data_IF_547293988999
#
_entry.id   IF_547293988999
#
_cell.length_a   1.000
_cell.length_b   1.000
_cell.length_c   1.000
_cell.angle_alpha   90.00
_cell.angle_beta   90.00
_cell.angle_gamma   90.00
#
_symmetry.space_group_name_H-M   'P 1'
#
loop_
_entity.id
_entity.type
_entity.pdbx_description
1 polymer ?
#
# COMPACT_ATOMS: atom_id res chain seq x y z
N UNK A 1 -27.22 9.47 -1.90
CA UNK A 1 -25.76 10.07 -1.70
C UNK A 1 -26.15 11.14 -2.64
N UNK A 2 -27.53 11.50 -3.56
CA UNK A 2 -27.18 12.86 -4.25
C UNK A 2 -27.89 14.51 -3.32
N UNK A 3 -27.33 14.56 -1.91
CA UNK A 3 -27.84 15.11 -1.33
C UNK A 3 -26.76 15.68 0.33
N UNK A 4 -25.33 15.23 -0.60
CA UNK A 4 -24.05 15.12 0.62
C UNK A 4 -23.09 16.12 0.38
N UNK A 5 -23.32 16.44 -0.65
CA UNK A 5 -21.85 17.18 -0.97
C UNK A 5 -22.49 18.10 -2.55
N UNK A 6 -21.90 19.77 -3.31
CA UNK A 6 -21.95 20.12 -4.09
C UNK A 6 -21.40 19.06 -5.79
N UNK A 7 -21.02 17.92 -5.27
CA UNK A 7 -20.99 17.33 -6.50
C UNK A 7 -22.19 17.03 -7.42
N UNK A 8 -21.66 16.83 -8.79
CA UNK A 8 -22.60 16.64 -9.99
C UNK A 8 -22.99 15.15 -9.88
N UNK A 9 -24.36 14.49 -9.80
CA UNK A 9 -24.53 13.22 -9.36
C UNK A 9 -24.22 12.18 -10.98
N UNK A 10 -23.61 12.92 -11.78
CA UNK A 10 -23.75 12.39 -13.32
C UNK A 10 -21.60 11.34 -12.73
N UNK A 11 -20.86 12.65 -12.05
CA UNK A 11 -19.32 12.49 -11.47
C UNK A 11 -19.74 11.82 -10.29
N UNK A 12 -20.54 11.59 -9.73
CA UNK A 12 -20.02 10.68 -8.21
C UNK A 12 -21.28 9.07 -8.71
N UNK A 13 -21.80 8.64 -9.98
CA UNK A 13 -21.84 7.76 -10.47
C UNK A 13 -20.80 7.11 -10.69
N UNK A 14 -20.35 7.64 -11.76
CA UNK A 14 -18.85 6.87 -12.43
C UNK A 14 -17.79 6.67 -11.57
N UNK A 15 -17.23 7.26 -10.16
CA UNK A 15 -16.62 7.36 -9.18
C UNK A 15 -16.54 5.66 -8.23
N UNK A 16 -17.96 5.65 -8.03
CA UNK A 16 -18.75 4.54 -7.52
C UNK A 16 -18.06 3.35 -8.14
N UNK A 17 -18.46 3.59 -9.66
CA UNK A 17 -18.03 1.84 -10.01
C UNK A 17 -16.15 1.48 -9.65
N UNK A 18 -15.41 2.99 -10.32
CA UNK A 18 -13.83 2.61 -10.03
C UNK A 18 -13.84 2.05 -8.25
N UNK A 19 -14.61 2.88 -7.08
CA UNK A 19 -14.74 2.66 -5.63
C UNK A 19 -15.05 0.99 -5.71
N UNK A 20 -15.83 0.37 -6.28
CA UNK A 20 -16.62 -1.08 -5.59
C UNK A 20 -15.32 -1.27 -6.77
N UNK A 21 -15.08 -1.42 -7.65
CA UNK A 21 -13.82 -2.27 -8.30
C UNK A 21 -12.75 -2.39 -7.76
N UNK A 22 -12.16 -1.29 -6.87
CA UNK A 22 -11.11 -1.46 -6.08
C UNK A 22 -11.25 -1.97 -4.85
N UNK A 23 -12.49 -2.82 -4.15
CA UNK A 23 -12.95 -2.77 -2.82
C UNK A 23 -13.41 -2.28 -1.90
N UNK A 24 -12.98 0.00 -2.06
CA UNK A 24 -13.93 0.49 -1.20
C UNK A 24 -14.85 0.43 -1.12
N UNK A 25 -16.01 0.29 -2.02
CA UNK A 25 -17.71 0.28 -1.73
C UNK A 25 -17.78 -1.15 -2.19
N UNK A 26 -19.30 -1.82 -1.62
CA UNK A 26 -19.76 -2.94 -2.10
C UNK A 26 -20.85 -2.92 -2.62
N UNK A 27 -21.74 -3.63 -2.99
CA UNK A 27 -23.09 -3.45 -3.53
C UNK A 27 -23.55 -2.85 -5.11
N UNK A 28 -24.81 -3.41 -5.50
CA UNK A 28 -25.08 -2.49 -6.71
C UNK A 28 -25.68 -1.31 -7.12
N UNK A 29 -26.95 -1.46 -6.21
CA UNK A 29 -28.02 -0.57 -5.85
C UNK A 29 -28.24 0.79 -4.75
N UNK A 30 -27.34 -0.04 -3.98
CA UNK A 30 -27.00 0.90 -2.16
C UNK A 30 -25.34 0.48 -2.15
N UNK A 31 -24.49 1.20 -2.34
CA UNK A 31 -23.48 1.75 -2.00
C UNK A 31 -22.96 1.75 -0.45
N UNK A 32 -22.44 0.70 -0.02
CA UNK A 32 -22.23 0.46 1.13
C UNK A 32 -20.53 0.24 0.93
N UNK A 33 -20.36 1.09 2.06
CA UNK A 33 -18.76 1.35 2.33
C UNK A 33 -18.26 0.02 3.28
N UNK A 34 -16.68 -0.54 2.32
CA UNK A 34 -16.58 -1.87 2.85
C UNK A 34 -15.68 -1.69 3.92
N UNK A 35 -14.83 -2.81 5.18
CA UNK A 35 -13.86 -2.86 6.10
C UNK A 35 -12.85 -2.06 5.62
N UNK A 36 -12.52 -2.14 4.43
CA UNK A 36 -11.43 -1.45 4.06
C UNK A 36 -11.51 0.13 3.91
N UNK A 37 -12.82 0.30 3.17
CA UNK A 37 -12.95 1.98 2.89
C UNK A 37 -13.29 2.26 4.09
N UNK A 38 -13.61 1.94 5.00
CA UNK A 38 -13.92 2.07 6.18
C UNK A 38 -12.69 2.67 6.97
N UNK A 39 -11.83 1.47 7.21
CA UNK A 39 -10.26 1.65 7.76
C UNK A 39 -10.02 3.06 7.06
N UNK A 40 -9.49 3.01 5.83
CA UNK A 40 -9.33 4.50 4.92
C UNK A 40 -9.79 5.55 5.25
N UNK A 41 -11.27 5.61 5.53
CA UNK A 41 -12.12 6.94 5.59
C UNK A 41 -11.47 7.20 6.88
N UNK A 42 -11.54 6.96 7.94
CA UNK A 42 -11.09 6.83 9.49
C UNK A 42 -9.39 7.61 9.27
N UNK A 43 -8.62 6.80 8.62
CA UNK A 43 -7.26 7.22 8.28
C UNK A 43 -7.14 8.83 7.96
N UNK A 44 -8.11 8.70 7.31
CA UNK A 44 -8.01 9.80 5.96
C UNK A 44 -8.40 11.00 7.17
N UNK A 45 -9.66 11.03 7.59
CA UNK A 45 -10.07 12.05 8.79
C UNK A 45 -9.32 12.65 9.66
N UNK A 46 -8.45 11.33 10.23
CA UNK A 46 -7.65 11.68 11.23
C UNK A 46 -6.41 12.40 10.56
N UNK A 47 -5.71 12.39 9.07
CA UNK A 47 -4.59 12.97 8.40
C UNK A 47 -3.43 11.91 8.76
N UNK A 48 -4.11 10.68 9.26
CA UNK A 48 -2.45 9.57 9.82
C UNK A 48 -1.83 9.27 8.34
N UNK A 49 -0.94 9.83 8.12
CA UNK A 49 -0.30 9.65 6.84
C UNK A 49 0.30 8.18 6.70
N UNK A 50 0.66 7.67 7.57
CA UNK A 50 1.03 6.09 7.52
C UNK A 50 0.00 5.13 7.71
N UNK A 51 -1.15 5.79 8.49
CA UNK A 51 -1.94 4.79 8.28
C UNK A 51 -2.60 4.98 6.98
N UNK A 52 -3.12 5.43 6.30
CA UNK A 52 -3.20 6.09 4.96
C UNK A 52 -2.77 4.88 3.80
N UNK A 53 -1.35 5.42 4.16
CA UNK A 53 -0.49 4.79 3.24
C UNK A 53 -1.05 3.15 3.13
N UNK A 54 -0.59 2.58 4.15
CA UNK A 54 -0.74 1.42 4.82
C UNK A 54 -2.22 0.87 4.26
N UNK A 55 -3.15 1.51 4.43
CA UNK A 55 -4.84 0.93 3.49
C UNK A 55 -4.88 1.57 2.26
N UNK A 56 -4.04 2.59 1.76
CA UNK A 56 -3.90 2.39 0.38
C UNK A 56 -2.78 1.04 -0.07
N UNK A 57 -2.39 1.04 0.51
CA UNK A 57 -1.21 -0.96 0.18
C UNK A 57 -2.22 -1.69 0.29
N UNK A 58 -3.07 -1.81 1.28
CA UNK A 58 -3.81 -2.95 1.34
C UNK A 58 -4.90 -2.93 0.29
N UNK A 59 -5.23 -1.56 -0.56
CA UNK A 59 -6.19 -1.81 -1.56
C UNK A 59 -5.79 -2.18 -2.49
N UNK A 60 -5.14 -1.35 -2.59
CA UNK A 60 -3.62 -1.85 -4.03
C UNK A 60 -3.46 -3.30 -4.52
N UNK A 61 -2.81 -3.74 -3.72
CA UNK A 61 -2.35 -5.56 -3.29
C UNK A 61 -3.58 -6.07 -3.48
N UNK A 62 -4.82 -5.58 -3.40
CA UNK A 62 -5.99 -6.67 -3.95
C UNK A 62 -6.72 -6.29 -4.84
N UNK A 63 -6.31 -5.43 -5.56
CA UNK A 63 -6.87 -4.94 -7.02
C UNK A 63 -5.82 -5.64 -7.92
N UNK A 64 -6.19 -5.93 -8.80
CA UNK A 64 -5.54 -7.19 -10.02
C UNK A 64 -4.91 -5.57 -11.11
N UNK A 65 -5.88 -5.40 -11.51
CA UNK A 65 -6.18 -3.82 -12.08
C UNK A 65 -4.72 -3.02 -11.77
N UNK A 66 -4.70 -2.41 -10.03
CA UNK A 66 -4.34 -1.37 -10.06
C UNK A 66 -2.43 -1.75 -9.84
N UNK A 67 -2.49 -3.63 -9.71
CA UNK A 67 -0.98 -4.01 -9.45
C UNK A 67 -0.43 -4.44 -10.84
N UNK A 68 -1.50 -4.23 -11.68
CA UNK A 68 -1.09 -4.60 -13.63
C UNK A 68 -0.60 -3.65 -14.04
N UNK A 69 -1.09 -1.84 -13.27
CA UNK A 69 -0.39 -0.61 -13.70
C UNK A 69 1.21 -0.27 -13.15
N UNK A 70 1.19 -1.30 -11.75
CA UNK A 70 2.37 -1.00 -11.09
C UNK A 70 3.83 -1.89 -11.91
N UNK A 71 3.13 -3.05 -11.97
CA UNK A 71 4.10 -4.01 -12.90
C UNK A 71 4.33 -3.48 -14.21
N UNK A 72 3.64 -2.61 -14.75
CA UNK A 72 3.87 -2.48 -16.19
C UNK A 72 4.98 -0.87 -15.98
N UNK A 73 4.55 -0.35 -15.13
CA UNK A 73 6.24 1.14 -14.42
C UNK A 73 6.97 -0.20 -14.57
N UNK A 74 7.22 -1.10 -13.32
CA UNK A 74 8.81 -1.86 -12.83
C UNK A 74 9.06 -2.47 -14.24
N UNK A 75 8.36 -3.43 -15.30
CA UNK A 75 8.82 -3.67 -16.14
C UNK A 75 9.82 -2.66 -16.96
N UNK A 76 9.35 -1.42 -17.01
CA UNK A 76 9.77 -0.53 -17.75
C UNK A 76 10.97 0.55 -17.29
N UNK A 77 11.78 -0.02 -16.40
CA UNK A 77 12.13 0.68 -14.87
C UNK A 77 11.81 2.10 -14.98
N UNK A 78 10.66 2.83 -15.29
CA UNK A 78 10.15 4.35 -15.34
C UNK A 78 9.29 4.23 -16.74
N UNK A 79 8.66 5.21 -16.09
CA UNK A 79 7.85 6.21 -17.60
C UNK A 79 7.32 7.21 -16.93
N UNK A 80 7.44 8.23 -17.97
CA UNK A 80 6.49 9.47 -18.03
C UNK A 80 5.15 9.41 -17.61
N UNK A 81 4.95 10.37 -16.40
CA UNK A 81 3.64 10.78 -16.65
C UNK A 81 2.18 10.13 -17.48
N UNK A 82 2.39 11.34 -18.28
CA UNK A 82 1.63 10.85 -19.07
C UNK A 82 1.39 9.24 -20.65
N UNK A 83 2.55 8.91 -19.74
CA UNK A 83 2.44 7.56 -20.58
C UNK A 83 1.57 6.52 -19.45
N UNK A 84 2.44 6.55 -17.87
CA UNK A 84 1.24 6.05 -17.44
C UNK A 84 -0.39 6.15 -17.29
N UNK A 85 -0.03 7.67 -17.58
CA UNK A 85 -2.13 7.59 -18.03
C UNK A 85 -2.73 7.46 -19.31
N UNK A 86 -1.84 7.27 -20.11
CA UNK A 86 -2.48 6.56 -21.22
C UNK A 86 -2.36 4.67 -21.14
N UNK A 87 -1.05 4.23 -20.52
CA UNK A 87 -1.36 2.71 -20.40
C UNK A 87 -2.23 3.04 -19.45
N UNK A 88 -3.03 3.04 -18.14
CA UNK A 88 -4.19 3.17 -17.66
C UNK A 88 -5.20 3.23 -18.25
N UNK A 89 -6.31 4.09 -19.18
CA UNK A 89 -6.74 4.51 -19.71
C UNK A 89 -6.88 3.47 -21.13
N UNK A 90 -6.13 2.67 -21.19
CA UNK A 90 -6.14 1.38 -22.44
C UNK A 90 -6.64 0.28 -21.82
N UNK A 91 -5.46 0.50 -20.55
CA UNK A 91 -5.95 -1.13 -19.70
C UNK A 91 -7.49 -1.10 -18.85
N UNK A 92 -7.86 0.44 -18.96
CA UNK A 92 -9.34 0.37 -18.33
C UNK A 92 -10.33 -0.01 -19.76
N UNK A 93 -9.83 -0.27 -20.91
CA UNK A 93 -10.76 -0.07 -22.06
C UNK A 93 -11.26 1.62 -22.49
N UNK A 94 -10.88 2.53 -22.13
CA UNK A 94 -11.51 3.38 -21.71
C UNK A 94 -10.53 4.03 -23.41
N UNK A 95 -11.42 5.18 -23.49
CA UNK A 95 -10.99 6.07 -24.84
C UNK A 95 -10.16 7.36 -24.26
N UNK A 96 -9.17 7.88 -24.84
CA UNK A 96 -8.09 8.70 -24.31
C UNK A 96 -8.73 10.06 -24.33
N UNK A 97 -9.42 10.50 -23.75
CA UNK A 97 -10.11 12.03 -23.25
C UNK A 97 -9.96 12.73 -22.26
N UNK A 98 -9.78 13.61 -22.08
CA UNK A 98 -9.95 14.54 -21.15
C UNK A 98 -10.26 14.09 -19.61
N UNK A 99 -11.70 13.79 -19.34
CA UNK A 99 -11.85 13.09 -18.14
C UNK A 99 -11.65 11.87 -18.20
N UNK A 100 -11.09 10.90 -18.82
CA UNK A 100 -10.46 9.49 -18.52
C UNK A 100 -9.06 9.98 -17.74
N UNK A 101 -8.16 11.22 -18.85
CA UNK A 101 -7.07 11.14 -18.19
C UNK A 101 -7.07 11.87 -17.09
N UNK A 102 -7.89 12.63 -16.58
CA UNK A 102 -7.93 13.20 -15.52
C UNK A 102 -7.78 11.85 -13.99
N UNK A 103 -9.11 10.65 -14.32
CA UNK A 103 -9.25 9.21 -13.49
C UNK A 103 -7.81 8.66 -13.48
N UNK A 104 -6.93 8.90 -14.57
CA UNK A 104 -6.11 8.36 -14.97
C UNK A 104 -4.70 8.80 -13.92
N UNK A 105 -5.17 9.75 -13.88
CA UNK A 105 -4.06 10.93 -13.17
C UNK A 105 -4.28 10.73 -11.49
N UNK A 106 -5.51 10.68 -11.39
CA UNK A 106 -5.98 10.07 -10.03
C UNK A 106 -5.85 8.90 -9.36
N UNK A 107 -5.75 7.71 -10.37
CA UNK A 107 -5.26 6.41 -9.99
C UNK A 107 -3.14 6.81 -9.74
N UNK A 108 -2.51 7.35 -10.50
CA UNK A 108 -1.23 7.45 -10.54
C UNK A 108 -1.11 8.03 -9.10
N UNK A 109 -2.40 9.27 -8.64
CA UNK A 109 -1.67 9.72 -7.12
C UNK A 109 -2.18 8.79 -6.10
N UNK A 110 -2.98 7.81 -6.28
CA UNK A 110 -3.78 6.66 -5.32
C UNK A 110 -2.36 6.15 -5.21
N UNK A 111 -1.69 5.27 -6.02
CA UNK A 111 -0.71 4.59 -6.33
C UNK A 111 0.65 5.35 -5.68
N UNK A 112 0.71 6.63 -5.88
CA UNK A 112 1.81 7.62 -5.15
C UNK A 112 1.37 7.91 -3.43
N UNK A 113 0.34 7.88 -3.15
CA UNK A 113 -0.25 7.93 -1.68
C UNK A 113 0.43 6.46 -1.17
N UNK A 114 0.07 5.20 -1.61
CA UNK A 114 0.41 4.25 -1.44
C UNK A 114 1.58 4.01 -1.77
N UNK A 115 2.46 4.77 -1.88
CA UNK A 115 3.89 4.32 -2.04
C UNK A 115 4.38 3.10 -2.84
N UNK A 116 3.25 2.87 -4.06
CA UNK A 116 3.70 1.82 -5.06
C UNK A 116 4.37 2.41 -5.76
N UNK A 117 4.48 3.86 -6.45
CA UNK A 117 5.54 4.92 -6.98
C UNK A 117 5.77 5.60 -6.46
N UNK A 118 6.91 6.80 -7.43
CA UNK A 118 7.46 7.29 -6.93
C UNK A 118 7.77 8.31 -8.10
N UNK A 119 7.80 9.56 -8.22
CA UNK A 119 8.19 10.27 -9.15
C UNK A 119 9.88 10.96 -8.38
N UNK A 120 11.00 10.36 -10.07
CA UNK A 120 12.42 10.66 -9.94
C UNK A 120 12.70 11.00 -11.58
N UNK A 121 13.57 12.14 -11.35
CA UNK A 121 13.79 12.65 -13.03
C UNK A 121 13.05 12.91 -13.46
N UNK A 122 11.57 13.20 -13.01
CA UNK A 122 10.22 13.62 -14.68
C UNK A 122 9.43 12.14 -14.39
N UNK A 123 10.51 10.89 -14.44
CA UNK A 123 9.62 9.72 -14.34
C UNK A 123 8.50 8.92 -12.95
N UNK A 124 7.86 8.12 -13.59
CA UNK A 124 7.16 7.44 -12.58
C UNK A 124 7.61 6.23 -12.16
N UNK A 125 8.64 5.60 -11.20
CA UNK A 125 9.32 4.69 -10.96
C UNK A 125 8.74 3.66 -9.81
N UNK A 126 8.73 2.28 -10.04
CA UNK A 126 7.30 1.22 -8.58
C UNK A 126 8.43 1.20 -7.82
N UNK A 127 8.18 1.18 -6.75
CA UNK A 127 9.04 1.46 -5.43
C UNK A 127 8.52 -0.03 -4.34
N UNK A 128 9.22 -1.07 -4.61
CA UNK A 128 8.59 -2.16 -4.06
C UNK A 128 9.00 -2.97 -2.65
N UNK A 129 10.25 -1.97 -2.15
CA UNK A 129 11.36 -2.64 -0.84
C UNK A 129 11.41 -1.40 -0.49
N UNK A 130 11.03 -0.18 -0.78
CA UNK A 130 11.41 1.02 0.48
C UNK A 130 10.49 1.34 1.84
N UNK A 131 10.65 -0.13 2.60
CA UNK A 131 10.64 0.70 3.90
C UNK A 131 10.57 2.13 4.22
N UNK A 132 9.75 3.09 4.58
CA UNK A 132 9.56 4.38 4.20
C UNK A 132 10.58 5.06 4.98
N UNK A 133 11.96 5.38 4.88
CA UNK A 133 12.97 6.11 4.95
C UNK A 133 12.33 7.20 4.60
N UNK A 134 12.87 8.24 5.60
CA UNK A 134 11.73 9.66 5.42
C UNK A 134 12.27 10.38 3.82
N UNK A 135 11.13 10.40 3.57
CA UNK A 135 11.32 11.68 2.30
C UNK A 135 11.74 12.73 2.78
N UNK A 136 13.49 12.95 2.73
CA UNK A 136 14.23 13.75 3.26
C UNK A 136 13.71 15.58 2.33
N UNK A 137 13.08 15.83 3.13
CA UNK A 137 12.89 17.60 3.16
C UNK A 137 13.99 17.95 3.59
N UNK A 138 14.28 18.72 2.41
CA UNK A 138 16.13 19.20 2.59
C UNK A 138 15.74 20.29 4.06
N UNK A 139 15.80 20.40 4.95
CA UNK A 139 16.56 22.02 5.73
C UNK A 139 17.52 20.86 6.72
N UNK A 140 18.35 21.83 6.50
CA UNK A 140 20.04 21.66 7.31
C UNK A 140 20.22 21.73 8.67
N UNK A 141 20.23 20.23 9.54
CA UNK A 141 21.35 20.56 10.81
C UNK A 141 22.14 18.93 11.24
N UNK A 142 23.09 18.87 11.25
CA UNK A 142 23.60 18.03 11.52
C UNK A 142 23.50 17.36 13.02
N UNK A 143 23.00 16.46 13.33
CA UNK A 143 23.74 15.98 14.89
C UNK A 143 23.49 14.14 14.59
N UNK A 144 24.94 13.40 14.80
CA UNK A 144 25.10 12.08 14.91
C UNK A 144 24.13 11.42 16.26
N UNK A 145 23.59 10.10 16.69
CA UNK A 145 23.17 9.33 17.45
C UNK A 145 23.12 8.30 16.88
N UNK A 146 23.87 7.20 17.94
CA UNK A 146 24.06 5.71 17.50
C UNK A 146 22.63 4.84 17.92
N UNK A 147 22.36 3.91 17.65
CA UNK A 147 21.72 2.82 18.25
C UNK A 147 20.42 2.67 18.66
N UNK A 148 19.14 1.69 18.87
CA UNK A 148 18.86 1.07 19.31
C UNK A 148 17.87 -0.29 19.10
N UNK A 149 17.63 -1.56 19.43
CA UNK A 149 16.29 -2.40 18.94
C UNK A 149 15.54 -1.96 19.56
N UNK A 150 14.42 -2.13 19.14
CA UNK A 150 12.92 -2.38 19.58
C UNK A 150 12.17 -3.63 19.04
N UNK A 151 11.99 -4.73 20.00
CA UNK A 151 10.93 -5.68 19.88
C UNK A 151 9.89 -5.63 20.45
N UNK A 152 8.64 -5.77 19.68
CA UNK A 152 7.46 -5.43 19.84
C UNK A 152 6.82 -6.75 20.70
N UNK A 153 6.23 -6.99 21.80
CA UNK A 153 5.47 -8.57 22.22
C UNK A 153 4.44 -7.45 23.12
N UNK A 154 3.65 -8.06 21.86
CA UNK A 154 1.61 -7.97 21.97
C UNK A 154 1.63 -9.14 22.70
N UNK A 155 0.82 -9.22 24.31
CA UNK A 155 -0.13 -10.21 25.22
C UNK A 155 -1.19 -9.88 24.91
N UNK A 156 -2.12 -10.79 23.78
CA UNK A 156 -3.20 -10.56 24.11
C UNK A 156 -3.98 -11.58 25.00
N UNK A 157 -4.62 -10.77 25.96
CA UNK A 157 -5.53 -11.85 26.97
C UNK A 157 -6.66 -12.18 26.92
N UNK A 158 -7.21 -14.01 26.19
CA UNK A 158 -8.14 -14.19 26.23
C UNK A 158 -8.80 -15.75 27.49
N UNK A 159 -9.38 -15.43 27.94
CA UNK A 159 -10.10 -16.34 28.86
C UNK A 159 -9.56 -17.65 28.21
N UNK A 160 -8.89 -18.66 29.20
CA UNK A 160 -9.35 -19.92 29.52
C UNK A 160 -8.97 -20.99 28.56
N UNK A 161 -7.65 -21.26 28.00
CA UNK A 161 -6.69 -22.21 27.27
C UNK A 161 -5.58 -21.86 27.28
N UNK A 162 -4.39 -22.61 27.40
CA UNK A 162 -2.65 -22.60 27.61
C UNK A 162 -2.54 -21.21 26.86
N UNK A 163 -1.48 -20.62 27.06
CA UNK A 163 -1.10 -19.41 26.12
C UNK A 163 -0.54 -19.69 25.54
N UNK A 164 -1.01 -19.41 24.21
CA UNK A 164 -0.45 -19.35 22.93
C UNK A 164 0.07 -18.39 22.25
N UNK A 165 1.46 -18.25 21.89
CA UNK A 165 2.30 -17.43 21.90
C UNK A 165 2.58 -17.81 20.67
N UNK A 166 1.64 -16.74 19.55
CA UNK A 166 2.55 -16.58 17.86
C UNK A 166 3.60 -15.46 17.34
N UNK A 167 4.63 -16.44 16.70
CA UNK A 167 5.66 -15.65 16.86
C UNK A 167 5.98 -15.24 14.92
N UNK A 168 6.09 -14.09 14.49
CA UNK A 168 6.67 -14.12 12.94
C UNK A 168 7.84 -13.85 12.72
N UNK A 169 8.37 -14.33 12.49
CA UNK A 169 9.95 -14.46 11.98
C UNK A 169 10.19 -14.21 10.72
N UNK A 170 10.72 -13.08 9.79
CA UNK A 170 11.02 -12.41 8.57
C UNK A 170 12.57 -12.56 8.31
N UNK A 171 13.05 -13.50 7.71
CA UNK A 171 14.48 -13.22 7.31
C UNK A 171 14.49 -12.78 6.43
N UNK A 172 15.57 -11.82 5.67
CA UNK A 172 16.56 -11.39 4.59
C UNK A 172 17.58 -11.91 4.83
N UNK A 173 17.75 -12.76 3.33
CA UNK A 173 19.14 -13.30 3.10
C UNK A 173 19.67 -13.15 1.38
N UNK A 174 20.52 -12.81 1.22
CA UNK A 174 21.44 -13.19 -0.34
C UNK A 174 21.78 -14.64 -0.61
N UNK A 175 21.38 -15.05 -1.76
CA UNK A 175 21.89 -15.89 -2.51
C UNK A 175 22.77 -17.16 -2.01
N UNK A 176 24.24 -16.82 -1.56
CA UNK A 176 25.05 -17.29 -0.73
C UNK A 176 24.91 -17.85 0.43
N UNK A 177 23.85 -16.71 1.03
CA UNK A 177 23.13 -17.02 2.19
C UNK A 177 22.55 -18.43 2.68
N UNK A 178 21.76 -18.71 1.72
CA UNK A 178 20.54 -19.64 1.99
C UNK A 178 21.18 -20.83 2.64
N UNK A 179 22.44 -21.49 2.45
CA UNK A 179 22.75 -22.86 3.04
C UNK A 179 22.88 -23.20 4.41
N UNK A 180 23.39 -22.07 4.84
CA UNK A 180 24.34 -21.41 5.94
C UNK A 180 22.27 -20.97 7.06
N UNK A 181 21.48 -20.32 6.31
CA UNK A 181 19.97 -20.05 6.84
C UNK A 181 19.26 -21.17 7.84
N UNK A 182 19.46 -22.40 7.20
CA UNK A 182 18.60 -23.78 7.15
C UNK A 182 19.41 -24.12 9.43
N UNK A 183 20.83 -24.38 9.13
CA UNK A 183 21.04 -24.48 10.41
C UNK A 183 20.73 -23.24 11.65
N UNK A 184 21.19 -22.12 11.45
CA UNK A 184 20.43 -20.73 12.32
C UNK A 184 19.49 -20.83 12.32
N UNK A 185 18.66 -20.92 11.95
CA UNK A 185 16.71 -21.00 12.12
C UNK A 185 16.52 -22.10 12.94
N UNK A 186 17.40 -23.56 12.34
CA UNK A 186 17.06 -24.81 13.76
C UNK A 186 17.86 -24.02 15.27
N UNK A 187 19.11 -23.31 15.30
CA UNK A 187 19.50 -23.20 16.11
C UNK A 187 18.26 -22.15 17.51
N UNK A 188 17.83 -21.19 16.58
CA UNK A 188 17.41 -20.14 16.85
C UNK A 188 15.55 -20.69 17.73
N UNK A 189 15.10 -21.74 16.52
CA UNK A 189 13.97 -22.44 17.23
C UNK A 189 14.43 -23.31 18.50
N UNK A 190 15.51 -23.47 18.66
CA UNK A 190 15.70 -24.60 19.57
C UNK A 190 16.06 -24.17 21.07
N UNK A 191 16.30 -22.95 20.90
CA UNK A 191 16.94 -21.98 21.80
C UNK A 191 15.52 -21.76 22.49
N UNK A 192 14.32 -21.57 21.75
CA UNK A 192 13.36 -20.54 21.98
C UNK A 192 12.34 -21.80 22.47
N UNK A 193 12.80 -23.28 22.06
CA UNK A 193 12.19 -24.32 22.80
C UNK A 193 12.74 -24.68 23.97
N UNK A 194 14.13 -24.06 24.57
CA UNK A 194 14.49 -24.91 25.40
C UNK A 194 14.88 -24.19 27.01
N UNK A 195 14.10 -23.01 26.86
CA UNK A 195 13.82 -22.53 28.19
C UNK A 195 12.80 -22.38 29.01
N UNK A 196 12.99 -23.07 30.67
CA UNK A 196 11.73 -23.40 30.96
C UNK A 196 10.51 -22.02 31.37
#
# INVERSE_FOLDING_TARGET
VGKLDSVHQSSVSRNNAFLTEIGVLQGESKKLITRRGRSLAVALARKDRVEVRSNWRAIVAASEFLQNVVSAVKLREGMLYPTVQAYIAHAAGQPRNKPVMNGAGAIIEILKASGMLREEAGELVATFDERPEDAVFEDGSSAQVSDTIGAVVTVGEAAGTSPTVSIQVQVRCTPDEIDDLAPRLKALLRELSTEP
#
